data_IF_376077645302
#
_entry.id   IF_376077645302
#
_cell.length_a   1.000
_cell.length_b   1.000
_cell.length_c   1.000
_cell.angle_alpha   90.00
_cell.angle_beta   90.00
_cell.angle_gamma   90.00
#
_symmetry.space_group_name_H-M   'P 1'
#
loop_
_entity.id
_entity.type
_entity.pdbx_description
1 polymer ?
#
# COMPACT_ATOMS: atom_id res chain seq x y z
N UNK A 1 6.88 -19.58 0.43
CA UNK A 1 7.24 -17.88 1.33
C UNK A 1 5.90 -17.84 2.04
N UNK A 2 5.21 -17.75 3.10
CA UNK A 2 3.87 -17.32 3.55
C UNK A 2 3.83 -16.28 3.80
N UNK A 3 2.99 -15.77 2.95
CA UNK A 3 2.48 -13.87 2.43
C UNK A 3 2.64 -12.85 4.43
N UNK A 4 2.58 -13.93 5.62
CA UNK A 4 2.70 -13.63 6.94
C UNK A 4 3.79 -12.79 7.15
N UNK A 5 5.10 -14.55 6.83
CA UNK A 5 6.64 -13.75 7.13
C UNK A 5 6.81 -12.41 5.94
N UNK A 6 6.45 -12.69 4.50
CA UNK A 6 6.93 -11.56 4.02
C UNK A 6 6.38 -10.51 4.64
N UNK A 7 5.62 -10.39 5.20
CA UNK A 7 5.13 -8.76 5.88
C UNK A 7 5.43 -8.69 7.03
N UNK A 8 5.99 -9.29 7.98
CA UNK A 8 6.57 -9.13 8.99
C UNK A 8 8.07 -8.89 8.43
N UNK A 9 8.97 -9.36 7.34
CA UNK A 9 9.79 -9.02 7.12
C UNK A 9 10.07 -7.06 6.39
N UNK A 10 8.96 -7.11 5.65
CA UNK A 10 8.28 -5.78 4.83
C UNK A 10 8.56 -4.61 6.09
N UNK A 11 7.69 -4.84 7.32
CA UNK A 11 7.10 -3.94 8.55
C UNK A 11 8.69 -3.76 8.91
N UNK A 12 9.13 -4.41 8.91
CA UNK A 12 10.91 -4.21 9.65
C UNK A 12 11.43 -3.38 8.88
N UNK A 13 12.22 -3.85 7.45
CA UNK A 13 12.65 -2.64 6.54
C UNK A 13 12.10 -1.48 6.46
N UNK A 14 10.84 -1.18 6.57
CA UNK A 14 10.34 0.16 5.89
C UNK A 14 9.57 0.72 7.62
N UNK A 15 10.38 0.22 8.36
CA UNK A 15 9.55 0.85 9.87
C UNK A 15 9.56 2.94 9.82
N UNK A 16 10.43 3.13 9.02
CA UNK A 16 10.46 4.63 9.17
C UNK A 16 10.37 4.94 7.89
N UNK A 17 9.68 4.71 6.81
CA UNK A 17 9.79 4.79 5.04
C UNK A 17 8.35 4.39 5.05
N UNK A 18 7.34 5.63 5.43
CA UNK A 18 5.68 5.13 4.58
C UNK A 18 5.93 4.61 3.51
N UNK A 19 6.69 5.60 2.64
CA UNK A 19 6.70 5.18 1.10
C UNK A 19 7.30 3.64 0.28
N UNK A 20 8.04 2.91 1.48
CA UNK A 20 8.06 1.69 1.02
C UNK A 20 7.45 0.74 1.64
N UNK A 21 6.63 1.12 2.75
CA UNK A 21 5.99 -0.35 3.30
C UNK A 21 4.13 0.26 2.17
N UNK A 22 3.99 1.06 1.87
CA UNK A 22 3.10 1.42 0.88
C UNK A 22 3.26 0.35 -0.49
N UNK A 23 4.76 0.16 -0.59
CA UNK A 23 4.90 -0.54 -1.86
C UNK A 23 5.08 -1.88 -1.82
N UNK A 24 5.62 -2.12 -0.53
CA UNK A 24 5.15 -3.63 0.05
C UNK A 24 3.89 -3.95 -0.15
N UNK A 25 3.28 -3.40 0.54
CA UNK A 25 1.21 -3.57 0.91
C UNK A 25 1.18 -3.46 -0.78
N UNK A 26 1.43 -2.70 -2.07
CA UNK A 26 0.97 -2.82 -3.16
C UNK A 26 1.22 -4.57 -3.67
N UNK A 27 2.55 -5.16 -3.26
CA UNK A 27 2.65 -6.56 -3.56
C UNK A 27 1.99 -7.70 -2.88
N UNK A 28 1.02 -7.27 -2.03
CA UNK A 28 0.20 -8.49 -1.66
C UNK A 28 -1.64 -7.70 -1.49
N UNK A 29 -1.75 -6.45 -2.08
CA UNK A 29 -3.10 -6.37 -1.77
C UNK A 29 -3.25 -5.58 -3.36
N UNK A 30 -4.47 -6.26 -4.46
CA UNK A 30 -4.88 -5.78 -5.64
C UNK A 30 -6.22 -5.58 -5.47
N UNK A 31 -6.82 -4.71 -6.88
CA UNK A 31 -8.04 -4.31 -7.01
C UNK A 31 -9.05 -4.84 -5.90
N UNK A 32 -9.22 -6.27 -6.98
CA UNK A 32 -9.89 -7.43 -6.73
C UNK A 32 -9.64 -8.33 -5.44
N UNK A 33 -8.57 -8.57 -5.03
CA UNK A 33 -7.95 -9.45 -4.14
C UNK A 33 -6.51 -9.11 -3.53
N UNK A 34 -6.99 -9.86 -1.92
CA UNK A 34 -5.38 -9.73 -1.51
C UNK A 34 -4.72 -11.36 -1.84
N UNK A 35 -3.40 -11.07 -1.70
CA UNK A 35 -2.71 -12.66 -1.17
C UNK A 35 -2.53 -13.08 0.31
N UNK A 36 -3.16 -12.14 1.40
CA UNK A 36 -3.38 -12.13 2.66
C UNK A 36 -4.91 -12.37 2.97
N UNK A 37 -4.49 -13.44 4.00
CA UNK A 37 -6.10 -14.09 4.04
C UNK A 37 -6.22 -13.18 5.16
N UNK A 38 -7.32 -13.68 5.86
CA UNK A 38 -8.36 -12.63 6.84
C UNK A 38 -7.50 -13.58 7.94
N UNK A 39 -7.25 -14.37 8.09
CA UNK A 39 -5.67 -15.07 9.69
C UNK A 39 -4.58 -14.35 9.36
N UNK A 40 -3.77 -13.99 8.35
CA UNK A 40 -2.80 -13.25 8.21
C UNK A 40 -2.73 -11.84 8.47
N UNK A 41 -4.15 -11.19 8.39
CA UNK A 41 -4.32 -9.76 8.95
C UNK A 41 -4.78 -9.78 9.91
N UNK A 42 -5.14 -10.30 10.96
CA UNK A 42 -5.11 -10.71 11.94
C UNK A 42 -4.28 -10.76 12.93
N UNK A 43 -3.45 -11.77 12.46
CA UNK A 43 -1.78 -12.07 13.15
C UNK A 43 -0.90 -10.74 13.07
N UNK A 44 -1.31 -10.29 11.61
CA UNK A 44 -0.13 -8.97 11.33
C UNK A 44 -0.84 -8.05 12.37
N UNK A 45 -2.20 -7.53 12.28
CA UNK A 45 -2.95 -6.53 13.51
C UNK A 45 -2.02 -6.69 15.01
N UNK A 46 -2.05 -8.21 15.56
CA UNK A 46 -1.42 -8.68 16.66
C UNK A 46 -0.21 -8.71 16.91
N UNK A 47 0.26 -8.72 15.85
CA UNK A 47 2.00 -8.91 15.99
C UNK A 47 2.64 -7.43 16.74
N UNK A 48 4.24 -7.55 17.50
CA UNK A 48 4.34 -6.48 17.93
C UNK A 48 5.31 -6.14 17.12
N UNK A 49 5.87 -6.51 16.14
CA UNK A 49 6.62 -6.04 14.76
C UNK A 49 6.37 -4.94 14.21
N UNK A 50 4.83 -4.82 13.60
CA UNK A 50 4.28 -3.58 12.89
C UNK A 50 4.22 -2.82 14.01
N UNK A 51 4.59 -1.26 13.94
CA UNK A 51 4.36 0.09 14.29
C UNK A 51 2.46 0.18 13.92
N UNK A 52 2.49 1.20 15.20
CA UNK A 52 1.22 1.25 15.03
C UNK A 52 0.08 1.98 13.61
N UNK A 53 1.36 2.85 13.01
CA UNK A 53 0.81 3.56 12.11
C UNK A 53 1.12 2.37 10.56
N UNK A 54 1.62 1.39 10.25
CA UNK A 54 1.66 0.16 9.53
C UNK A 54 0.15 -0.44 10.18
N UNK A 55 0.11 -0.88 11.15
CA UNK A 55 -0.89 -1.83 11.65
C UNK A 55 -2.76 -0.64 10.53
N UNK A 56 -2.77 0.23 11.48
CA UNK A 56 -3.44 1.00 10.70
C UNK A 56 -4.23 1.84 9.58
N UNK A 57 -2.51 1.54 8.72
CA UNK A 57 -2.65 1.72 7.41
C UNK A 57 -2.99 0.30 6.16
N UNK A 58 -2.59 -0.65 7.31
CA UNK A 58 -3.12 -2.30 6.79
C UNK A 58 -4.46 -2.57 6.96
N UNK A 59 -4.96 -2.35 8.19
CA UNK A 59 -6.35 -2.19 8.13
C UNK A 59 -7.28 -1.63 7.22
N UNK A 60 -6.87 -0.10 6.62
CA UNK A 60 -7.68 0.62 5.90
C UNK A 60 -7.01 -0.09 4.25
N UNK A 61 -6.18 -0.72 4.07
CA UNK A 61 -5.77 -0.62 2.84
C UNK A 61 -6.43 -1.95 2.06
N UNK A 62 -6.89 -2.96 3.31
CA UNK A 62 -7.60 -4.20 2.80
C UNK A 62 -9.26 -3.84 2.71
N UNK A 63 -9.65 -2.75 2.99
CA UNK A 63 -11.01 -2.33 2.79
C UNK A 63 -11.37 -2.14 1.75
N UNK A 64 -11.50 -2.65 0.79
CA UNK A 64 -11.91 -2.10 -0.70
C UNK A 64 -12.72 -0.52 -0.72
N UNK A 65 -12.39 0.16 -1.48
CA UNK A 65 -12.52 1.38 -1.61
C UNK A 65 -12.51 2.55 -0.51
N UNK A 66 -12.24 2.28 0.34
CA UNK A 66 -11.06 2.74 1.25
C UNK A 66 -9.84 4.08 0.61
N UNK A 67 -9.58 5.28 1.27
CA UNK A 67 -8.80 5.72 0.62
C UNK A 67 -7.32 5.15 0.42
N UNK A 68 -7.19 4.40 1.57
CA UNK A 68 -5.73 3.95 1.83
C UNK A 68 -5.78 2.61 0.63
N UNK A 69 -7.17 2.11 0.95
CA UNK A 69 -6.77 0.96 -0.85
C UNK A 69 -6.95 1.47 -2.08
N UNK A 70 -7.19 3.12 -1.97
CA UNK A 70 -7.09 2.97 -3.67
C UNK A 70 -6.28 3.98 -3.94
N UNK A 71 -5.32 4.13 -2.43
CA UNK A 71 -3.84 4.51 -3.00
C UNK A 71 -2.84 3.90 -2.73
N UNK A 72 -3.16 2.37 -2.07
CA UNK A 72 -2.09 1.69 -2.68
C UNK A 72 -2.53 1.11 -3.81
N UNK A 73 -3.41 0.50 -4.70
CA UNK A 73 -3.37 -0.14 -5.93
C UNK A 73 -3.06 0.74 -6.92
N UNK A 74 -3.12 2.05 -6.87
CA UNK A 74 -2.89 3.16 -7.49
C UNK A 74 -1.51 3.33 -7.58
N UNK A 75 -0.55 2.67 -6.52
CA UNK A 75 0.91 2.33 -6.67
C UNK A 75 1.28 2.08 -7.99
N UNK A 76 2.18 1.97 -8.52
CA UNK A 76 2.52 1.70 -10.21
C UNK A 76 1.96 1.28 -10.91
N UNK A 77 0.49 1.93 -10.87
CA UNK A 77 0.05 2.48 -12.21
C UNK A 77 0.77 3.81 -12.85
N UNK A 78 0.93 3.55 -14.36
CA UNK A 78 1.72 4.52 -15.15
C UNK A 78 0.67 5.52 -14.79
N UNK A 79 1.22 6.89 -14.54
CA UNK A 79 0.37 8.25 -14.78
C UNK A 79 -0.18 8.35 -15.99
N UNK A 80 -1.45 8.69 -15.89
CA UNK A 80 -2.00 9.02 -17.11
C UNK A 80 -1.77 9.90 -17.56
N UNK A 81 -0.91 9.87 -18.58
CA UNK A 81 -0.28 10.86 -19.41
C UNK A 81 -0.67 11.73 -20.01
N UNK A 82 -1.67 11.97 -20.17
CA UNK A 82 -2.81 12.86 -20.24
C UNK A 82 -3.01 13.84 -19.38
N UNK A 83 -2.89 13.42 -17.85
CA UNK A 83 -3.58 14.17 -17.23
C UNK A 83 -2.12 15.33 -16.94
N UNK A 84 -0.77 14.34 -16.59
CA UNK A 84 0.70 15.26 -16.99
C UNK A 84 0.89 16.15 -18.23
N UNK A 85 0.30 15.23 -19.38
CA UNK A 85 0.40 16.28 -20.63
C UNK A 85 -0.27 17.72 -20.33
N UNK A 86 -1.85 17.54 -19.40
CA UNK A 86 -2.77 18.71 -19.39
C UNK A 86 -1.99 19.87 -17.71
N UNK A 87 -0.89 19.25 -17.43
CA UNK A 87 -0.85 20.02 -16.36
C UNK A 87 0.73 20.64 -17.03
N UNK A 88 1.16 19.96 -17.78
CA UNK A 88 2.47 20.91 -18.24
C UNK A 88 2.19 21.78 -19.12
N UNK A 89 1.34 21.69 -20.32
CA UNK A 89 0.34 22.81 -20.84
C UNK A 89 -0.03 24.03 -19.84
N UNK A 90 -0.44 23.80 -18.82
CA UNK A 90 -1.23 25.09 -17.43
C UNK A 90 0.23 25.61 -17.67
N UNK A 91 1.21 24.89 -17.24
CA UNK A 91 2.58 25.71 -16.87
C UNK A 91 3.49 26.53 -17.94
N UNK A 92 3.36 25.73 -19.17
CA UNK A 92 3.69 26.14 -20.55
C UNK A 92 4.14 27.72 -20.71
N UNK A 93 2.86 28.35 -20.00
CA UNK A 93 2.39 29.49 -20.45
C UNK A 93 2.31 30.59 -19.26
N UNK A 94 3.59 30.12 -18.18
CA UNK A 94 3.70 31.33 -16.95
C UNK A 94 4.67 31.04 -16.50
#
# INVERSE_FOLDING_TARGET
MEWYDYMINASKQSRFNASHWFRYLRKVIFEDYSYLTDEDVEKLLNSEELTHFQKVSLKYAIQKHSPTHEYVISLNKPAKLTNVQKLMEKYKHG
#
